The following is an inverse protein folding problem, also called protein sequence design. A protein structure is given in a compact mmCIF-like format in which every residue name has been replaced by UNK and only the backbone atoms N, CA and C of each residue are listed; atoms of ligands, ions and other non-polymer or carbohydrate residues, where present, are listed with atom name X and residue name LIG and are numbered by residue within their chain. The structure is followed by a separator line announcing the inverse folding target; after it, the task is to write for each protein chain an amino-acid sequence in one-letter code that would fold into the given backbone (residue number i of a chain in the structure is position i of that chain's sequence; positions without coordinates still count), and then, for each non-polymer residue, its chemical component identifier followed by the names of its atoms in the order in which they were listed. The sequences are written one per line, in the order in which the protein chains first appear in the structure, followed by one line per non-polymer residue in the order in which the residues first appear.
data_IF_380956094116
#
_entry.id   IF_380956094116
#
_cell.length_a   1.000
_cell.length_b   1.000
_cell.length_c   1.000
_cell.angle_alpha   90.00
_cell.angle_beta   90.00
_cell.angle_gamma   90.00
#
_symmetry.space_group_name_H-M   'P 1'
#
loop_
_entity.id
_entity.type
_entity.pdbx_description
1 polymer ?
#
# COMPACT_ATOMS: atom_id res chain seq x y z
N UNK A 1 10.34 11.78 7.53
CA UNK A 1 11.52 11.60 8.46
C UNK A 1 11.20 10.88 9.41
N UNK A 2 11.77 10.16 10.29
CA UNK A 2 11.43 9.58 11.69
C UNK A 2 11.80 9.85 12.64
N UNK A 3 11.33 10.48 13.57
CA UNK A 3 11.56 10.79 14.89
C UNK A 3 12.32 9.79 15.61
N UNK A 4 13.76 9.72 16.47
CA UNK A 4 14.65 9.01 16.20
C UNK A 4 14.02 8.47 17.73
N UNK A 5 12.68 8.19 18.18
CA UNK A 5 12.55 8.08 19.63
C UNK A 5 12.45 6.23 19.89
N UNK A 6 13.65 5.68 20.61
CA UNK A 6 13.66 4.14 20.36
C UNK A 6 12.47 3.73 21.09
N UNK A 7 11.60 3.47 20.92
CA UNK A 7 10.46 2.78 21.81
C UNK A 7 10.62 1.53 21.21
N UNK A 8 11.01 0.56 22.15
CA UNK A 8 11.20 -0.80 22.35
C UNK A 8 9.85 -1.24 22.06
N UNK A 9 9.55 -1.89 20.63
CA UNK A 9 8.39 -2.69 20.13
C UNK A 9 8.76 -4.11 20.45
N UNK A 10 7.34 -4.46 21.18
CA UNK A 10 7.11 -5.85 21.94
C UNK A 10 6.02 -6.02 20.39
N UNK A 11 6.10 -7.42 19.82
CA UNK A 11 5.49 -8.17 19.29
C UNK A 11 5.24 -9.64 19.63
N UNK A 12 3.89 -9.88 19.28
CA UNK A 12 3.62 -11.22 19.42
C UNK A 12 4.13 -12.11 19.02
N UNK A 13 4.98 -13.27 19.23
CA UNK A 13 5.55 -14.66 18.55
C UNK A 13 4.96 -15.52 18.08
N UNK A 14 4.97 -16.25 17.61
CA UNK A 14 5.33 -18.57 17.72
C UNK A 14 6.11 -18.50 17.40
N UNK A 15 7.18 -19.81 18.56
CA UNK A 15 7.57 -20.25 17.85
C UNK A 15 7.66 -21.77 17.43
N UNK A 16 7.71 -22.73 16.62
CA UNK A 16 7.16 -23.76 15.77
C UNK A 16 8.49 -24.55 15.90
N UNK A 17 8.65 -26.05 15.93
CA UNK A 17 9.41 -27.02 15.05
C UNK A 17 9.74 -26.86 13.35
N UNK A 18 11.00 -26.95 13.08
CA UNK A 18 11.34 -26.38 11.94
C UNK A 18 10.56 -27.22 11.03
N UNK A 19 10.27 -28.44 10.84
CA UNK A 19 8.86 -29.20 10.58
C UNK A 19 7.53 -28.05 10.34
N UNK A 20 7.46 -27.60 11.26
CA UNK A 20 5.92 -26.89 11.17
C UNK A 20 5.68 -26.32 10.91
N UNK A 21 7.00 -25.02 10.47
CA UNK A 21 7.03 -24.12 9.87
C UNK A 21 6.15 -23.62 9.18
N UNK A 22 6.02 -24.35 7.81
CA UNK A 22 5.16 -24.00 6.48
C UNK A 22 3.55 -23.97 6.70
N UNK A 23 3.51 -25.43 7.43
CA UNK A 23 2.00 -25.39 7.64
C UNK A 23 1.26 -23.90 8.40
N UNK A 24 2.15 -23.87 9.48
CA UNK A 24 1.66 -22.58 10.52
C UNK A 24 2.30 -21.50 9.87
N UNK A 25 2.52 -21.30 8.63
CA UNK A 25 2.99 -20.16 7.79
C UNK A 25 1.70 -19.70 6.87
N UNK A 26 1.63 -20.97 6.62
CA UNK A 26 -0.23 -21.36 5.52
C UNK A 26 -1.10 -20.94 6.60
N UNK A 27 -1.39 -21.59 7.89
CA UNK A 27 -2.38 -21.10 8.99
C UNK A 27 -2.42 -19.87 9.05
N UNK A 28 -1.43 -19.32 9.48
CA UNK A 28 -1.47 -17.69 9.92
C UNK A 28 -1.19 -16.79 8.83
N UNK A 29 -0.89 -17.02 7.96
CA UNK A 29 -0.71 -16.14 6.34
C UNK A 29 -1.35 -14.61 6.69
N UNK A 30 -2.21 -15.02 6.97
CA UNK A 30 -3.50 -13.07 7.19
C UNK A 30 -2.60 -12.28 8.85
N UNK A 31 -2.28 -13.00 9.65
CA UNK A 31 -1.22 -12.69 10.69
C UNK A 31 0.00 -12.26 10.70
N UNK A 32 0.64 -12.85 9.84
CA UNK A 32 2.58 -12.52 9.83
C UNK A 32 2.59 -11.82 9.18
N UNK A 33 3.82 -10.70 10.00
CA UNK A 33 4.21 -9.80 9.57
C UNK A 33 5.19 -10.57 8.16
N UNK A 34 5.20 -9.68 7.21
CA UNK A 34 5.60 -9.97 6.14
C UNK A 34 7.21 -10.90 6.01
N UNK A 35 7.50 -11.91 5.33
CA UNK A 35 9.18 -12.74 5.34
C UNK A 35 9.10 -13.64 6.09
N UNK A 36 9.01 -15.02 5.17
CA UNK A 36 9.02 -16.14 6.15
C UNK A 36 10.54 -16.40 5.38
N UNK A 37 11.21 -15.82 5.26
CA UNK A 37 12.52 -16.47 4.61
C UNK A 37 13.87 -15.81 4.86
N UNK A 38 13.93 -14.50 5.01
CA UNK A 38 15.23 -14.20 5.69
C UNK A 38 15.26 -13.04 6.85
N UNK A 39 14.91 -14.24 8.34
CA UNK A 39 16.14 -13.79 9.78
C UNK A 39 14.72 -13.24 10.22
N UNK A 40 13.39 -13.63 10.61
CA UNK A 40 12.55 -13.63 11.62
C UNK A 40 13.45 -14.17 12.75
N UNK A 41 13.55 -12.68 13.83
CA UNK A 41 14.71 -13.16 15.12
C UNK A 41 15.18 -14.12 15.14
N UNK A 42 16.14 -14.63 15.19
CA UNK A 42 17.08 -16.45 15.71
C UNK A 42 16.03 -16.86 16.39
N UNK A 43 15.54 -18.23 16.50
CA UNK A 43 14.87 -18.93 17.37
C UNK A 43 16.05 -19.01 18.57
N UNK A 44 16.24 -18.87 20.06
CA UNK A 44 17.06 -19.07 20.63
C UNK A 44 17.07 -20.87 21.21
N UNK A 45 16.03 -21.34 20.78
CA UNK A 45 16.26 -23.40 20.26
C UNK A 45 16.96 -23.24 18.79
N UNK A 46 17.46 -24.41 18.85
CA UNK A 46 18.63 -24.69 17.94
C UNK A 46 16.93 -25.44 16.65
N UNK A 47 16.25 -25.96 17.47
CA UNK A 47 15.24 -26.88 16.25
C UNK A 47 14.14 -25.57 16.11
N UNK A 48 13.79 -24.88 16.51
CA UNK A 48 12.34 -24.29 16.01
C UNK A 48 13.04 -22.50 15.17
N UNK A 49 11.62 -22.07 14.82
CA UNK A 49 11.79 -21.02 13.88
C UNK A 49 10.93 -20.14 14.42
N UNK A 50 11.20 -18.81 14.93
CA UNK A 50 10.43 -17.60 15.01
C UNK A 50 9.64 -17.34 14.00
N UNK A 51 8.02 -17.30 13.98
CA UNK A 51 7.29 -15.88 13.55
C UNK A 51 6.48 -14.94 13.93
N UNK A 52 6.67 -14.23 13.54
CA UNK A 52 6.29 -12.75 13.59
C UNK A 52 4.93 -12.67 13.80
N UNK A 53 4.20 -11.85 14.40
CA UNK A 53 2.86 -11.83 13.88
C UNK A 53 2.99 -9.99 13.60
N UNK A 54 1.92 -9.28 12.67
CA UNK A 54 1.83 -8.42 12.55
C UNK A 54 1.02 -7.60 13.57
N UNK A 55 1.77 -5.92 13.87
CA UNK A 55 1.40 -5.18 14.94
C UNK A 55 -0.10 -5.50 15.50
N UNK A 56 -1.09 -5.33 14.45
CA UNK A 56 -2.28 -5.16 15.15
C UNK A 56 -3.09 -6.38 16.21
N UNK A 57 -2.34 -7.62 15.54
CA UNK A 57 -2.48 -9.06 16.60
C UNK A 57 -1.59 -8.64 17.53
N UNK A 58 -2.50 -7.68 18.71
CA UNK A 58 -1.70 -7.00 20.19
C UNK A 58 -1.90 -8.41 20.85
N UNK A 59 -2.64 -9.18 20.81
CA UNK A 59 -2.69 -10.55 21.57
C UNK A 59 -3.30 -11.71 21.00
N UNK A 60 -3.03 -12.60 21.72
CA UNK A 60 -3.39 -14.11 20.68
C UNK A 60 -5.23 -14.09 20.86
N UNK A 61 -5.43 -13.91 21.44
CA UNK A 61 -6.95 -13.60 21.53
C UNK A 61 -7.56 -13.09 20.38
N UNK A 62 -6.96 -12.43 19.43
CA UNK A 62 -7.73 -11.29 18.39
C UNK A 62 -7.46 -12.61 17.18
N UNK A 63 -6.72 -13.82 17.41
CA UNK A 63 -6.76 -15.03 16.09
C UNK A 63 -8.14 -15.95 16.69
N UNK A 64 -8.62 -16.43 15.54
CA UNK A 64 -9.47 -17.71 15.85
C UNK A 64 -8.79 -18.70 16.73
N UNK A 65 -10.26 -19.06 17.60
CA UNK A 65 -9.43 -20.52 18.18
C UNK A 65 -9.14 -21.43 17.20
N UNK A 66 -9.39 -22.11 16.22
CA UNK A 66 -9.24 -22.91 15.33
C UNK A 66 -8.37 -22.98 15.04
N UNK A 67 -8.08 -21.94 14.61
CA UNK A 67 -6.12 -21.58 14.31
C UNK A 67 -5.23 -21.61 15.88
N UNK A 68 -5.32 -20.95 16.28
CA UNK A 68 -4.80 -21.21 18.01
C UNK A 68 -4.43 -22.64 18.01
N UNK A 69 -5.79 -23.65 18.32
CA UNK A 69 -5.32 -24.74 18.61
C UNK A 69 -4.86 -25.70 17.47
N UNK A 70 -4.65 -25.33 16.19
CA UNK A 70 -4.06 -25.95 15.13
C UNK A 70 -2.48 -25.36 15.34
N UNK A 71 -2.14 -24.58 15.64
CA UNK A 71 -0.85 -24.01 15.99
C UNK A 71 -0.30 -25.13 16.82
N UNK A 72 -1.06 -24.79 17.82
CA UNK A 72 -0.85 -25.91 19.52
C UNK A 72 -0.38 -27.08 19.31
N UNK A 73 -1.07 -27.86 18.66
CA UNK A 73 -1.00 -29.25 18.03
C UNK A 73 0.03 -29.90 17.33
N UNK A 74 0.46 -28.61 16.24
CA UNK A 74 2.06 -28.24 15.99
C UNK A 74 3.36 -28.20 16.17
N UNK A 75 2.94 -28.36 18.18
CA UNK A 75 4.00 -27.36 19.13
C UNK A 75 4.58 -26.12 18.91
N UNK A 76 3.06 -25.43 18.47
CA UNK A 76 3.26 -23.65 18.92
C UNK A 76 3.60 -23.33 20.13
N UNK A 77 4.51 -22.58 20.41
CA UNK A 77 4.49 -22.14 21.81
C UNK A 77 5.11 -20.56 21.27
N UNK A 78 3.43 -19.61 22.02
CA UNK A 78 3.33 -18.00 21.57
C UNK A 78 4.16 -17.53 22.91
N UNK A 79 4.51 -16.02 22.22
CA UNK A 79 5.26 -15.79 23.96
C UNK A 79 5.40 -13.68 23.04
N UNK A 80 5.34 -12.89 23.97
CA UNK A 80 5.39 -11.57 23.53
C UNK A 80 7.08 -11.52 23.73
N UNK A 81 7.67 -11.59 22.20
CA UNK A 81 8.85 -10.92 22.43
C UNK A 81 9.67 -9.18 22.25
N UNK A 82 10.50 -8.59 23.11
CA UNK A 82 11.19 -7.87 22.65
C UNK A 82 11.91 -7.64 21.43
N UNK A 83 11.33 -6.71 20.52
CA UNK A 83 12.12 -6.73 19.07
C UNK A 83 13.46 -5.73 19.35
N UNK A 84 13.72 -5.23 20.62
CA UNK A 84 14.50 -4.69 21.21
C UNK A 84 14.93 -3.42 20.07
N UNK A 85 15.75 -2.77 20.11
CA UNK A 85 16.11 -1.48 18.83
C UNK A 85 16.02 -2.25 17.61
N UNK A 86 15.48 -2.19 16.60
CA UNK A 86 15.37 -2.61 15.02
C UNK A 86 16.36 -1.68 14.69
N UNK A 87 16.94 -2.34 13.79
CA UNK A 87 17.86 -1.09 12.87
C UNK A 87 17.09 -0.65 11.61
N UNK A 88 17.26 0.55 11.23
CA UNK A 88 16.05 1.24 10.37
C UNK A 88 15.92 0.14 9.07
N UNK A 89 17.50 -0.38 8.40
CA UNK A 89 16.72 -1.77 7.16
C UNK A 89 15.99 -3.01 7.80
N UNK A 90 16.64 -3.31 8.90
CA UNK A 90 15.62 -4.36 9.99
C UNK A 90 13.89 -3.98 9.72
N UNK A 91 13.37 -2.51 10.11
CA UNK A 91 12.38 -2.18 10.59
C UNK A 91 11.55 -2.07 9.30
N UNK A 92 12.55 -1.50 7.94
CA UNK A 92 11.97 -0.95 6.78
C UNK A 92 11.49 -2.28 6.23
N UNK A 93 12.41 -3.74 6.24
CA UNK A 93 11.92 -5.24 6.09
C UNK A 93 10.61 -5.55 6.53
N UNK A 94 10.54 -5.67 7.91
CA UNK A 94 9.61 -6.07 8.60
C UNK A 94 8.42 -5.28 8.58
N UNK A 95 7.99 -3.93 8.39
CA UNK A 95 6.95 -3.19 8.03
C UNK A 95 6.88 -2.11 7.04
N UNK A 96 7.59 -2.24 6.18
CA UNK A 96 7.33 -1.95 4.46
C UNK A 96 6.14 -2.86 3.81
N UNK A 97 5.12 -2.32 3.44
CA UNK A 97 4.60 -3.15 1.99
C UNK A 97 4.90 -2.14 1.19
N UNK A 98 5.37 -3.09 0.32
CA UNK A 98 5.48 -2.56 -1.28
C UNK A 98 4.05 -2.68 -1.82
N UNK A 99 4.08 -1.65 -2.74
CA UNK A 99 2.58 -1.46 -3.42
C UNK A 99 2.48 -0.80 -4.92
N UNK A 100 2.02 -1.49 -6.10
CA UNK A 100 1.80 -0.48 -7.15
C UNK A 100 0.74 -1.46 -7.62
N UNK A 101 0.27 -1.53 -9.27
CA UNK A 101 -0.57 -2.32 -9.91
C UNK A 101 -0.24 -3.14 -10.53
N UNK A 102 0.89 -3.55 -10.61
CA UNK A 102 1.43 -4.97 -10.59
C UNK A 102 1.85 -5.89 -9.82
N UNK A 103 1.67 -5.48 -8.62
CA UNK A 103 2.12 -6.19 -7.05
C UNK A 103 1.23 -7.50 -7.03
N UNK A 104 1.89 -8.78 -6.93
CA UNK A 104 1.70 -9.72 -7.07
C UNK A 104 0.46 -10.49 -6.37
N UNK A 105 -0.01 -11.11 -5.98
CA UNK A 105 -1.16 -11.69 -5.28
C UNK A 105 -0.72 -12.69 -4.39
N UNK A 106 -1.52 -12.07 -2.95
CA UNK A 106 -0.44 -12.65 -1.82
C UNK A 106 -1.32 -12.64 -0.49
N UNK A 107 -1.44 -13.63 0.15
CA UNK A 107 -2.37 -13.37 1.55
C UNK A 107 -2.95 -12.32 1.58
N UNK A 108 -4.18 -11.53 1.96
CA UNK A 108 -4.32 -10.56 2.40
C UNK A 108 -4.15 -10.53 4.08
N UNK A 109 -3.91 -9.13 4.27
CA UNK A 109 -3.81 -9.14 6.05
C UNK A 109 -5.61 -9.39 6.33
N UNK A 110 -6.31 -9.69 5.72
CA UNK A 110 -7.51 -10.04 6.38
C UNK A 110 -7.93 -11.32 6.14
N UNK A 111 -8.65 -12.23 6.17
CA UNK A 111 -9.15 -13.33 5.53
C UNK A 111 -10.01 -13.13 4.79
N UNK A 112 -10.99 -12.08 5.17
CA UNK A 112 -11.92 -11.45 3.83
C UNK A 112 -11.48 -10.55 2.54
N UNK A 113 -10.33 -10.47 3.07
CA UNK A 113 -10.00 -9.20 1.34
C UNK A 113 -9.15 -10.07 0.51
N UNK A 114 -9.28 -9.79 -0.50
CA UNK A 114 -8.62 -10.69 -2.20
C UNK A 114 -7.08 -10.45 -2.12
N UNK A 115 -7.01 -11.72 -2.38
CA UNK A 115 -5.01 -11.87 -2.52
C UNK A 115 -4.27 -10.83 -3.17
N UNK A 116 -5.05 -9.66 -4.19
CA UNK A 116 -4.60 -8.79 -4.71
C UNK A 116 -4.64 -7.33 -4.14
N UNK A 117 -5.08 -7.01 -2.65
CA UNK A 117 -4.97 -6.43 -1.79
C UNK A 117 -4.33 -5.15 -2.10
N UNK A 118 -3.00 -5.34 -2.55
CA UNK A 118 -1.71 -4.47 -2.89
C UNK A 118 -2.23 -3.43 -4.05
N UNK A 119 -2.97 -4.26 -4.64
CA UNK A 119 -3.30 -3.69 -5.85
C UNK A 119 -4.73 -2.83 -5.88
N UNK A 120 -5.11 -2.75 -4.72
CA UNK A 120 -6.37 -1.70 -4.63
C UNK A 120 -5.84 -0.48 -4.38
N UNK A 121 -4.58 -0.73 -3.45
CA UNK A 121 -3.86 0.59 -2.99
C UNK A 121 -3.25 1.45 -4.29
N UNK A 122 -3.26 1.09 -4.99
CA UNK A 122 -2.86 1.80 -6.42
C UNK A 122 -4.00 2.76 -6.89
N UNK A 123 -3.09 3.45 -7.64
CA UNK A 123 -4.79 4.98 -8.43
C UNK A 123 -5.02 4.25 -9.45
N UNK A 124 -3.95 2.83 -10.39
CA UNK A 124 -4.60 2.36 -10.96
C UNK A 124 -5.80 1.45 -11.09
N UNK A 125 -5.85 0.61 -9.60
CA UNK A 125 -7.36 -0.06 -9.39
C UNK A 125 -8.43 0.30 -10.30
N UNK A 126 -9.03 0.04 -10.94
CA UNK A 126 -10.43 0.02 -11.55
C UNK A 126 -11.60 -0.14 -10.93
N UNK A 127 -11.44 1.25 -9.91
CA UNK A 127 -12.93 1.08 -9.66
C UNK A 127 -14.05 2.68 -9.49
N UNK A 128 -14.95 3.10 -10.07
CA UNK A 128 -15.63 4.04 -10.01
C UNK A 128 -15.64 5.24 -8.54
N UNK A 129 -15.24 6.37 -9.05
CA UNK A 129 -14.98 7.43 -8.47
C UNK A 129 -15.77 8.58 -8.65
N UNK A 130 -16.99 9.27 -8.20
CA UNK A 130 -17.14 10.36 -8.30
C UNK A 130 -16.78 11.22 -7.46
N UNK A 131 -16.25 12.85 -8.30
CA UNK A 131 -15.93 14.03 -7.40
C UNK A 131 -16.41 15.32 -8.29
N UNK A 132 -17.05 15.98 -7.33
CA UNK A 132 -17.67 17.21 -8.34
C UNK A 132 -18.77 17.12 -9.08
N UNK A 133 -19.47 15.91 -8.63
CA UNK A 133 -20.17 15.22 -9.92
C UNK A 133 -19.88 14.70 -11.12
N UNK A 134 -19.12 14.18 -11.47
CA UNK A 134 -18.35 13.75 -12.63
C UNK A 134 -17.70 11.99 -12.07
N UNK A 135 -18.25 11.72 -12.96
CA UNK A 135 -17.66 10.13 -12.74
C UNK A 135 -16.54 9.51 -13.48
N UNK A 136 -15.40 9.15 -12.69
CA UNK A 136 -14.05 8.59 -13.31
C UNK A 136 -14.02 7.28 -12.91
N UNK A 137 -13.03 6.50 -14.25
CA UNK A 137 -12.94 4.91 -13.89
C UNK A 137 -12.08 4.45 -13.04
N UNK A 138 -11.49 5.36 -12.43
CA UNK A 138 -10.44 5.58 -11.58
C UNK A 138 -9.40 6.74 -11.36
N UNK A 139 -8.53 6.67 -9.80
CA UNK A 139 -7.88 8.10 -9.57
C UNK A 139 -6.74 8.50 -10.81
N UNK A 140 -6.35 7.44 -11.40
CA UNK A 140 -5.76 8.03 -12.90
C UNK A 140 -6.31 9.11 -13.70
N UNK A 141 -7.97 8.76 -13.69
CA UNK A 141 -8.36 9.27 -14.45
C UNK A 141 -9.04 10.38 -14.12
N UNK A 142 -9.24 10.80 -12.97
CA UNK A 142 -9.60 11.75 -12.41
C UNK A 142 -8.44 12.91 -12.21
N UNK A 143 -7.03 12.34 -11.62
CA UNK A 143 -5.73 13.11 -11.63
C UNK A 143 -5.62 13.59 -13.16
N UNK A 144 -5.43 12.63 -14.18
CA UNK A 144 -5.10 13.41 -15.80
C UNK A 144 -6.19 14.53 -16.10
N UNK A 145 -7.47 14.11 -15.63
CA UNK A 145 -8.47 15.02 -16.23
C UNK A 145 -8.37 16.80 -15.34
N UNK A 146 -8.32 16.44 -13.97
CA UNK A 146 -7.49 17.82 -13.15
C UNK A 146 -6.29 18.47 -13.80
N UNK A 147 -5.12 17.38 -14.02
CA UNK A 147 -4.20 17.92 -14.83
C UNK A 147 -4.71 18.88 -16.21
N UNK A 148 -5.40 18.57 -17.08
CA UNK A 148 -5.40 19.00 -17.94
C UNK A 148 -5.91 20.29 -17.94
N UNK A 149 -6.71 20.63 -16.57
CA UNK A 149 -7.60 22.11 -16.57
C UNK A 149 -6.24 23.07 -16.31
N UNK A 150 -4.90 22.54 -16.42
CA UNK A 150 -4.01 23.67 -16.20
C UNK A 150 -3.28 23.17 -17.24
N UNK A 151 -4.26 23.12 -18.71
CA UNK A 151 -3.60 23.21 -19.90
C UNK A 151 -4.05 24.52 -20.48
N UNK A 152 -3.79 24.74 -21.86
CA UNK A 152 -3.73 25.82 -23.23
C UNK A 152 -5.31 25.21 -23.70
N UNK A 153 -5.73 23.76 -23.16
CA UNK A 153 -7.36 23.69 -23.86
C UNK A 153 -7.54 22.70 -22.85
N UNK A 154 -8.50 23.55 -21.60
CA UNK A 154 -9.03 22.86 -20.43
C UNK A 154 -10.00 21.98 -20.71
N UNK A 155 -10.67 21.99 -21.83
CA UNK A 155 -11.64 20.96 -22.32
C UNK A 155 -11.49 19.62 -22.35
N UNK A 156 -10.09 19.15 -22.31
CA UNK A 156 -9.56 17.75 -22.63
C UNK A 156 -9.86 17.18 -21.41
N UNK A 157 -9.73 17.88 -20.24
CA UNK A 157 -10.38 17.15 -19.00
C UNK A 157 -11.49 16.36 -19.02
N UNK A 158 -12.76 16.80 -19.72
CA UNK A 158 -14.32 16.03 -19.93
C UNK A 158 -13.61 14.66 -20.52
N UNK A 159 -12.61 14.70 -21.31
CA UNK A 159 -12.78 13.17 -22.28
C UNK A 159 -11.93 12.17 -20.75
N UNK A 160 -11.72 12.63 -19.87
CA UNK A 160 -11.02 11.95 -18.72
C UNK A 160 -12.18 11.34 -18.00
N UNK A 161 -13.45 11.91 -18.43
CA UNK A 161 -14.84 11.08 -17.33
C UNK A 161 -15.18 10.00 -18.29
N UNK A 162 -15.74 9.33 -17.25
CA UNK A 162 -16.77 8.14 -17.64
C UNK A 162 -18.02 8.38 -18.24
N UNK A 163 -18.74 9.20 -18.12
CA UNK A 163 -19.89 10.13 -18.68
C UNK A 163 -19.71 11.08 -19.84
N UNK A 164 -18.97 10.76 -19.74
CA UNK A 164 -18.18 11.86 -21.11
C UNK A 164 -18.20 10.90 -22.50
N UNK A 165 -19.06 11.11 -23.58
CA UNK A 165 -19.38 10.58 -24.85
C UNK A 165 -18.02 10.26 -25.83
N UNK A 166 -17.04 11.05 -25.57
CA UNK A 166 -15.14 11.14 -25.88
C UNK A 166 -14.63 10.29 -24.56
N UNK A 167 -14.88 9.55 -24.21
CA UNK A 167 -14.14 9.37 -22.97
C UNK A 167 -13.02 8.67 -23.43
N UNK A 168 -11.48 9.03 -22.78
CA UNK A 168 -10.68 7.79 -23.12
C UNK A 168 -10.51 6.42 -22.27
N UNK A 169 -11.90 5.90 -22.07
CA UNK A 169 -12.10 4.43 -21.95
C UNK A 169 -12.09 4.34 -20.24
N UNK A 170 -12.34 3.04 -19.66
CA UNK A 170 -11.94 2.56 -18.39
C UNK A 170 -10.69 2.29 -17.63
N UNK A 171 -9.52 2.56 -18.72
CA UNK A 171 -8.76 1.87 -18.62
C UNK A 171 -7.81 2.81 -18.33
N UNK A 172 -6.99 2.71 -16.89
CA UNK A 172 -6.19 3.93 -16.22
C UNK A 172 -4.72 3.71 -17.28
N UNK A 173 -4.36 2.52 -17.71
CA UNK A 173 -3.40 3.14 -18.48
C UNK A 173 -3.46 4.34 -19.93
N UNK A 174 -4.99 3.80 -20.24
CA UNK A 174 -5.26 4.70 -21.39
C UNK A 174 -5.47 6.15 -21.13
N UNK A 175 -5.36 6.34 -19.99
CA UNK A 175 -6.15 7.69 -18.66
C UNK A 175 -4.60 8.57 -19.12
N UNK A 176 -3.46 7.87 -18.50
CA UNK A 176 -2.27 8.03 -18.36
C UNK A 176 -1.36 8.52 -19.65
N UNK A 177 -1.87 7.46 -20.52
CA UNK A 177 -1.30 7.83 -22.01
C UNK A 177 -1.92 9.28 -22.29
N UNK A 178 -2.92 9.49 -22.33
CA UNK A 178 -3.96 10.44 -22.84
C UNK A 178 -3.45 11.66 -22.28
N UNK A 179 -2.61 11.72 -20.84
CA UNK A 179 -2.33 12.27 -19.86
C UNK A 179 -0.95 12.95 -20.34
N UNK A 180 -0.58 12.43 -20.92
CA UNK A 180 1.15 12.25 -21.83
C UNK A 180 1.58 13.76 -22.02
N UNK A 181 2.79 14.08 -21.80
CA UNK A 181 3.11 15.36 -22.83
C UNK A 181 2.98 15.25 -24.48
N UNK A 182 2.98 13.97 -24.37
CA UNK A 182 3.24 13.56 -26.35
C UNK A 182 1.73 13.79 -26.74
N UNK A 183 0.48 13.60 -25.86
CA UNK A 183 -1.04 13.28 -26.34
C UNK A 183 -1.19 15.21 -26.24
N UNK A 184 -0.64 15.70 -24.58
CA UNK A 184 -0.68 17.50 -25.59
C UNK A 184 -0.06 17.97 -26.57
N UNK A 185 1.22 17.59 -26.47
CA UNK A 185 1.87 18.02 -28.16
C UNK A 185 0.86 17.66 -29.69
N UNK A 186 0.22 16.13 -29.63
CA UNK A 186 -0.30 15.87 -30.63
C UNK A 186 -2.09 16.65 -30.38
N UNK A 187 -2.43 16.88 -29.62
CA UNK A 187 -3.84 17.84 -29.46
C UNK A 187 -3.23 19.31 -29.53
N UNK A 188 -2.08 20.15 -29.60
CA UNK A 188 -1.73 21.10 -30.08
C UNK A 188 -2.08 21.91 -28.69
N UNK A 189 -1.77 21.53 -27.81
CA UNK A 189 -1.81 22.06 -26.34
C UNK A 189 -0.58 21.77 -25.59
N UNK A 190 -0.93 22.45 -24.78
CA UNK A 190 0.77 23.12 -23.92
C UNK A 190 -0.02 22.85 -22.37
N UNK A 191 1.27 22.06 -21.43
CA UNK A 191 0.82 22.34 -20.16
C UNK A 191 1.59 23.76 -19.23
N UNK A 192 0.88 23.67 -18.48
CA UNK A 192 1.15 24.78 -17.34
C UNK A 192 2.16 24.19 -16.39
N UNK A 193 3.12 23.47 -16.44
CA UNK A 193 3.86 22.80 -15.32
C UNK A 193 3.72 23.59 -14.07
N UNK A 194 3.82 25.03 -13.80
CA UNK A 194 3.99 25.23 -12.31
C UNK A 194 2.57 25.44 -12.16
N UNK A 195 1.89 25.59 -12.65
CA UNK A 195 0.23 24.97 -12.22
C UNK A 195 -0.22 24.00 -11.32
N UNK A 196 0.42 23.24 -12.26
CA UNK A 196 0.17 21.68 -12.11
C UNK A 196 0.72 21.55 -10.78
N UNK A 197 2.30 21.75 -10.51
CA UNK A 197 3.31 21.11 -9.60
C UNK A 197 2.15 21.68 -8.13
N UNK A 198 1.88 23.32 -8.23
CA UNK A 198 1.05 23.44 -7.11
C UNK A 198 -0.33 22.76 -6.70
N UNK A 199 -0.92 21.49 -7.87
CA UNK A 199 -2.18 21.33 -7.24
C UNK A 199 -2.00 20.12 -6.95
N UNK A 200 -1.00 19.44 -7.88
CA UNK A 200 -1.36 17.66 -8.19
C UNK A 200 -0.97 16.86 -7.04
N UNK A 201 -0.74 17.45 -5.47
CA UNK A 201 -0.90 16.85 -4.39
C UNK A 201 -2.13 16.89 -3.02
N UNK A 202 -2.91 18.10 -4.01
CA UNK A 202 -4.13 18.45 -3.22
C UNK A 202 -5.30 17.37 -4.01
N UNK A 203 -4.70 17.29 -5.75
CA UNK A 203 -5.51 16.78 -6.37
C UNK A 203 -5.95 15.24 -5.73
N UNK A 204 -4.44 14.84 -5.27
CA UNK A 204 -4.04 13.73 -5.18
C UNK A 204 -5.17 13.46 -3.53
N UNK A 205 -5.07 14.21 -2.55
CA UNK A 205 -5.60 14.22 -1.60
C UNK A 205 -7.25 14.01 -1.83
N UNK A 206 -8.07 14.90 -2.61
CA UNK A 206 -9.58 14.90 -2.96
C UNK A 206 -9.64 13.89 -3.50
N UNK A 207 -8.60 12.98 -4.62
CA UNK A 207 -9.32 11.42 -4.92
C UNK A 207 -9.18 10.55 -4.15
N UNK A 208 -8.39 10.30 -3.00
CA UNK A 208 -8.04 9.44 -2.24
C UNK A 208 -9.11 9.70 -1.06
N UNK A 209 -9.28 10.48 -0.28
CA UNK A 209 -11.13 11.19 0.61
C UNK A 209 -11.75 10.59 -0.58
N UNK A 210 -11.80 10.60 -1.95
CA UNK A 210 -13.53 10.34 -2.41
C UNK A 210 -13.62 8.56 -2.27
N UNK A 211 -12.19 8.04 -2.12
CA UNK A 211 -11.87 6.60 -2.28
C UNK A 211 -12.42 5.89 -1.19
N UNK A 212 -12.00 6.84 0.24
CA UNK A 212 -12.26 6.69 1.04
C UNK A 212 -13.97 6.49 1.28
N UNK A 213 -14.62 7.62 1.39
CA UNK A 213 -15.98 7.42 1.34
C UNK A 213 -16.73 6.66 0.86
N UNK A 214 -16.46 6.28 -0.84
CA UNK A 214 -16.74 5.62 -1.52
C UNK A 214 -17.28 4.11 -1.87
N UNK A 215 -15.47 3.76 -1.46
CA UNK A 215 -15.05 2.27 -1.96
C UNK A 215 -14.62 2.00 -0.55
N UNK A 216 -15.55 1.01 -0.54
CA UNK A 216 -15.69 -0.54 1.12
C UNK A 216 -14.19 -0.93 0.76
N UNK A 217 -14.30 -2.15 -0.39
CA UNK A 217 -12.68 -2.59 -0.20
C UNK A 217 -11.61 -1.91 0.13
N UNK A 218 -11.09 -0.72 -0.91
CA UNK A 218 -10.45 0.13 -0.74
C UNK A 218 -10.25 0.18 1.04
N UNK A 219 -11.50 0.98 1.43
CA UNK A 219 -11.64 1.01 3.06
C UNK A 219 -11.02 0.30 3.81
N UNK A 220 -11.33 -1.33 3.69
CA UNK A 220 -11.23 -1.94 4.62
C UNK A 220 -9.60 -3.04 4.30
N UNK A 221 -9.00 -2.61 3.01
CA UNK A 221 -7.69 -2.88 2.44
C UNK A 221 -6.66 -1.90 3.30
N UNK A 222 -7.05 -0.57 3.34
CA UNK A 222 -6.42 0.58 3.74
C UNK A 222 -5.89 0.52 5.69
N UNK A 223 -7.31 0.31 5.97
CA UNK A 223 -7.76 0.03 7.45
C UNK A 223 -6.38 -1.23 8.03
N UNK A 224 -6.85 -2.45 6.84
CA UNK A 224 -6.10 -3.51 7.55
C UNK A 224 -4.15 -3.58 7.27
N UNK A 225 -3.77 -2.23 7.00
CA UNK A 225 -2.14 -1.93 6.90
C UNK A 225 -2.04 -0.84 8.50
N UNK A 226 -2.97 -0.82 9.19
CA UNK A 226 -2.45 0.05 10.19
C UNK A 226 -1.12 -0.75 10.82
N UNK A 227 0.13 0.54 11.21
CA UNK A 227 0.79 0.10 11.80
C UNK A 227 2.12 -0.57 10.71
N UNK A 228 1.95 -0.48 9.87
CA UNK A 228 2.69 -0.70 8.47
C UNK A 228 3.03 0.71 7.72
N UNK A 229 4.09 0.78 6.95
CA UNK A 229 4.85 1.73 6.21
C UNK A 229 4.29 1.31 5.01
N UNK A 230 3.60 1.91 3.53
CA UNK A 230 3.40 1.80 2.62
C UNK A 230 4.27 2.40 1.67
N UNK A 231 4.85 1.81 0.54
CA UNK A 231 6.00 2.22 0.01
C UNK A 231 5.25 2.13 -1.76
N UNK A 232 4.63 3.18 -2.24
CA UNK A 232 4.16 3.12 -3.74
C UNK A 232 5.35 2.45 -4.58
N UNK A 233 6.09 1.54 -5.24
CA UNK A 233 7.33 1.21 -6.09
C UNK A 233 6.61 1.66 -7.45
N UNK A 234 7.66 2.55 -7.55
CA UNK A 234 8.40 2.58 -8.87
C UNK A 234 9.71 2.69 -9.10
N UNK A 235 10.06 2.63 -10.34
CA UNK A 235 11.21 2.42 -10.79
C UNK A 235 12.69 3.32 -10.89
N UNK A 236 12.15 4.37 -10.77
CA UNK A 236 13.53 5.50 -10.66
C UNK A 236 13.43 5.94 -9.43
N UNK A 237 13.18 5.26 -8.73
CA UNK A 237 13.75 4.80 -7.23
C UNK A 237 13.96 6.09 -6.55
N UNK A 238 15.10 6.79 -5.69
CA UNK A 238 15.24 8.18 -5.44
C UNK A 238 14.87 8.91 -5.92
N UNK A 239 14.65 9.18 -7.42
CA UNK A 239 14.37 10.26 -7.95
C UNK A 239 12.69 10.03 -8.33
N UNK A 240 12.18 8.95 -7.70
CA UNK A 240 10.75 9.46 -7.66
C UNK A 240 10.08 9.99 -6.83
N UNK A 241 9.09 11.38 -7.18
CA UNK A 241 7.99 11.97 -6.71
C UNK A 241 6.88 11.01 -5.99
N UNK A 242 6.47 10.30 -6.67
CA UNK A 242 4.72 9.12 -6.13
C UNK A 242 5.52 8.14 -5.53
N UNK A 243 6.46 7.26 -5.99
CA UNK A 243 6.41 6.18 -5.21
C UNK A 243 8.24 5.85 -4.72
N UNK A 244 8.28 5.16 -4.98
CA UNK A 244 9.97 4.78 -4.67
C UNK A 244 10.64 3.66 -4.39
N UNK A 245 11.49 2.76 -4.16
CA UNK A 245 11.95 1.49 -4.19
C UNK A 245 12.71 1.40 -2.93
N UNK A 246 12.95 -0.20 -2.53
CA UNK A 246 14.06 -0.35 -1.44
C UNK A 246 15.43 -0.48 -2.21
N UNK A 247 16.52 -0.23 -1.51
CA UNK A 247 18.17 0.09 -1.94
C UNK A 247 18.44 -1.62 -2.16
N UNK A 248 18.89 -2.01 -3.09
CA UNK A 248 19.33 -3.96 -3.39
C UNK A 248 20.27 -3.83 -1.82
N UNK A 249 21.03 -3.36 -2.25
CA UNK A 249 22.39 -3.38 -0.71
C UNK A 249 21.58 -2.69 0.54
N UNK A 250 21.26 -1.75 0.87
CA UNK A 250 20.73 -1.61 2.43
C UNK A 250 19.37 -1.72 2.85
N UNK A 251 18.53 -2.05 1.60
CA UNK A 251 17.29 -2.45 1.76
C UNK A 251 16.26 -1.34 2.19
N UNK A 252 17.07 -0.06 2.62
CA UNK A 252 15.58 0.99 2.63
C UNK A 252 15.25 1.68 1.73
N UNK A 253 14.21 2.64 1.85
CA UNK A 253 12.98 3.01 0.89
C UNK A 253 13.68 4.15 0.57
N UNK A 254 13.72 4.56 -0.28
CA UNK A 254 14.41 5.84 -1.62
C UNK A 254 13.28 6.13 -2.24
N UNK A 255 13.34 7.64 -2.22
CA UNK A 255 12.05 8.16 -3.26
C UNK A 255 10.63 9.29 -2.37
N UNK A 256 10.45 9.85 -2.96
CA UNK A 256 9.77 10.65 -2.04
C UNK A 256 8.30 10.43 -1.60
N UNK A 257 7.71 9.24 -1.92
CA UNK A 257 6.73 8.52 -2.06
C UNK A 257 5.59 9.24 -1.36
N UNK A 258 5.28 10.33 -2.02
CA UNK A 258 4.02 10.92 -1.53
C UNK A 258 2.47 10.56 -1.93
N UNK A 259 2.26 9.06 -2.64
CA UNK A 259 1.14 8.26 -2.54
C UNK A 259 1.23 7.42 -1.34
N UNK A 260 2.52 6.76 -0.75
CA UNK A 260 2.35 6.29 0.50
C UNK A 260 2.26 6.88 1.80
N UNK A 261 2.64 8.15 1.94
CA UNK A 261 2.49 8.86 2.61
C UNK A 261 1.38 10.06 2.86
N UNK A 262 0.26 9.65 1.04
CA UNK A 262 -0.95 10.33 1.25
C UNK A 262 -1.76 9.07 1.88
N UNK A 263 -1.67 7.87 1.67
CA UNK A 263 -2.24 6.79 1.96
C UNK A 263 -2.65 6.60 3.79
N UNK A 264 -1.39 6.72 4.05
CA UNK A 264 -1.28 6.78 5.33
C UNK A 264 -1.42 7.61 6.54
N UNK A 265 -1.55 8.89 5.73
CA UNK A 265 -2.07 10.06 6.46
C UNK A 265 -3.86 9.59 6.51
N UNK A 266 -4.56 9.17 5.42
CA UNK A 266 -5.74 9.40 5.24
C UNK A 266 -6.09 8.17 6.04
N UNK A 267 -5.64 7.13 6.27
CA UNK A 267 -5.43 5.62 7.24
C UNK A 267 -5.61 6.53 8.88
N UNK A 268 -4.93 7.49 9.04
CA UNK A 268 -4.43 7.50 10.46
C UNK A 268 -5.34 8.71 11.10
N UNK A 269 -5.74 9.66 9.84
CA UNK A 269 -6.59 11.01 10.10
C UNK A 269 -7.50 11.10 8.35
N UNK A 270 -8.46 9.81 8.98
CA UNK A 270 -9.83 9.74 8.24
C UNK A 270 -10.57 11.29 8.20
N UNK A 271 -11.08 11.69 6.82
CA UNK A 271 -12.00 12.70 7.43
C UNK A 271 -13.30 12.63 7.94
N UNK A 272 -13.42 13.26 8.83
CA UNK A 272 -14.93 13.07 9.50
C UNK A 272 -16.13 12.81 8.71
#
# INVERSE_FOLDING_TARGET
MFDATATTSSALTVRVPAAATRPVQDLLSCWLLHDAELGGLESPDPGHRCLTLHPRVASIELLPADRRAAVDERGGVWDRRELGVLSPAQRARLYTVLFYSGSRPEPALLPDLPATWRRVLSNFHREDLVVDGHRYASVEHYFQGQKALCSTRPAMASRFRADDDDSVGPDPAAAKSAGSRKAYTRAGASLDGAAWERRRLQVMRTALAARWAQQPLFRAVLSSTAGLELLHFERSGARSYWGGNLGREDGLPRGQNHLGLLLMALRDEPPC
#
